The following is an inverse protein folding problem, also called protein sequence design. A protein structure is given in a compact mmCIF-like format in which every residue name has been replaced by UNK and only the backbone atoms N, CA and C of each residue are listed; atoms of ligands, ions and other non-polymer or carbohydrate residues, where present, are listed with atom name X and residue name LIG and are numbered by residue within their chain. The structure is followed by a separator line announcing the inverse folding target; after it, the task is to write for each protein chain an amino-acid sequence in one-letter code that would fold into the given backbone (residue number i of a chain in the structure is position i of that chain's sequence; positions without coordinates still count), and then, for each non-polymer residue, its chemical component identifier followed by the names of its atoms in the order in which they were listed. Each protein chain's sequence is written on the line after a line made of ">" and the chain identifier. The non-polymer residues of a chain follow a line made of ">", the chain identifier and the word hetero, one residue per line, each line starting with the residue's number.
data_IF_675360158174
#
_entry.id   IF_675360158174
#
_cell.length_a   1.000
_cell.length_b   1.000
_cell.length_c   1.000
_cell.angle_alpha   90.00
_cell.angle_beta   90.00
_cell.angle_gamma   90.00
#
_symmetry.space_group_name_H-M   'P 1'
#
loop_
_entity.id
_entity.type
_entity.pdbx_description
1 polymer ?
#
# COMPACT_ATOMS: atom_id res chain seq x y z
N UNK A 1 -11.38 7.41 2.78
CA UNK A 1 -10.34 7.57 2.11
C UNK A 1 -10.00 8.56 3.58
N UNK A 2 -8.82 8.91 3.67
CA UNK A 2 -8.22 9.79 5.10
C UNK A 2 -7.98 10.70 3.94
N UNK A 3 -7.92 12.01 4.25
CA UNK A 3 -7.46 13.15 3.65
C UNK A 3 -7.06 14.37 4.92
N UNK A 4 -5.99 15.15 4.40
CA UNK A 4 -5.47 15.93 5.12
C UNK A 4 -3.98 16.47 4.67
N UNK A 5 -3.45 17.47 5.50
CA UNK A 5 -2.33 18.24 4.99
C UNK A 5 -0.83 16.99 4.89
N UNK A 6 0.18 16.97 4.14
CA UNK A 6 1.36 16.36 4.40
C UNK A 6 1.91 16.64 5.86
N UNK A 7 2.16 15.32 6.55
CA UNK A 7 2.91 15.21 7.62
C UNK A 7 1.99 15.40 8.94
N UNK A 8 0.94 15.45 8.51
CA UNK A 8 -0.21 15.11 9.39
C UNK A 8 -0.52 13.73 10.59
N UNK A 9 0.13 12.89 10.01
CA UNK A 9 0.77 11.17 10.74
C UNK A 9 -0.57 10.45 9.74
N UNK A 10 -1.06 10.62 8.46
CA UNK A 10 -2.62 10.01 8.20
C UNK A 10 -1.81 8.41 8.18
N UNK A 11 -0.86 8.26 7.49
CA UNK A 11 -0.17 6.15 7.58
C UNK A 11 -0.51 5.83 9.27
N UNK A 12 -0.09 6.47 10.09
CA UNK A 12 -0.27 6.25 11.39
C UNK A 12 -1.65 6.22 11.96
N UNK A 13 -2.81 6.88 11.11
CA UNK A 13 -4.36 6.81 11.37
C UNK A 13 -4.89 5.88 10.73
N UNK A 14 -4.61 5.34 9.31
CA UNK A 14 -4.45 4.10 8.61
C UNK A 14 -4.18 3.18 9.27
N UNK A 15 -2.75 2.72 9.97
CA UNK A 15 -2.31 1.98 10.70
C UNK A 15 -2.86 1.61 12.01
N UNK A 16 -3.20 2.62 12.72
CA UNK A 16 -4.74 2.26 14.09
C UNK A 16 -6.05 1.69 13.77
N UNK A 17 -6.86 2.50 12.58
CA UNK A 17 -7.92 1.78 11.91
C UNK A 17 -7.51 0.50 11.47
N UNK A 18 -6.58 0.06 11.22
CA UNK A 18 -6.27 -1.56 10.83
C UNK A 18 -6.41 -2.39 11.82
N UNK A 19 -5.37 -1.67 12.75
CA UNK A 19 -5.30 -2.58 14.17
C UNK A 19 -6.49 -2.82 14.99
N UNK A 20 -7.60 -1.76 14.72
CA UNK A 20 -8.73 -1.64 15.57
C UNK A 20 -9.99 -2.51 14.61
N UNK A 21 -9.67 -3.12 13.40
CA UNK A 21 -10.45 -3.76 12.67
C UNK A 21 -10.43 -5.08 12.78
N UNK A 22 -11.58 -6.08 12.77
CA UNK A 22 -11.82 -7.45 12.31
C UNK A 22 -10.68 -8.08 12.21
N UNK A 23 -9.86 -7.07 11.19
CA UNK A 23 -8.59 -8.36 10.48
C UNK A 23 -7.23 -7.86 10.56
N UNK A 24 -7.25 -7.10 12.06
CA UNK A 24 -6.14 -6.92 12.91
C UNK A 24 -5.03 -7.67 12.96
N UNK A 25 -5.53 -9.59 13.04
CA UNK A 25 -4.42 -10.23 12.72
C UNK A 25 -4.32 -10.63 11.61
N UNK A 26 -4.31 -10.17 10.37
CA UNK A 26 -4.37 -9.67 8.72
C UNK A 26 -2.96 -8.98 8.89
N UNK A 27 -1.72 -9.51 7.83
CA UNK A 27 -1.05 -8.25 7.10
C UNK A 27 -1.48 -7.42 6.45
N UNK A 28 -0.48 -5.82 7.25
CA UNK A 28 -0.64 -4.56 7.34
C UNK A 28 0.36 -4.15 6.27
N UNK A 29 -0.27 -3.48 4.87
CA UNK A 29 1.19 -3.35 4.20
C UNK A 29 0.65 -1.95 3.37
N UNK A 30 1.32 -0.91 3.86
CA UNK A 30 1.48 0.41 3.86
C UNK A 30 2.09 0.77 2.36
N UNK A 31 1.89 1.67 1.39
CA UNK A 31 2.24 1.37 0.04
C UNK A 31 2.65 3.19 0.18
N UNK A 32 3.97 3.89 -0.16
CA UNK A 32 4.11 5.23 -0.42
C UNK A 32 3.77 5.05 -2.03
N UNK A 33 2.95 5.42 -2.82
CA UNK A 33 2.82 5.91 -4.40
C UNK A 33 3.75 6.51 -4.71
N UNK A 34 4.02 7.72 -3.96
CA UNK A 34 4.48 8.98 -4.55
C UNK A 34 6.49 8.32 -4.59
N UNK A 35 6.77 6.81 -4.23
CA UNK A 35 8.56 6.92 -4.03
C UNK A 35 8.00 5.70 -5.06
N UNK A 36 7.59 5.44 -5.94
CA UNK A 36 6.78 4.83 -7.53
C UNK A 36 7.32 4.90 -8.19
N UNK A 37 8.14 4.87 -9.39
CA UNK A 37 7.97 4.85 -10.80
C UNK A 37 7.07 4.57 -11.56
N UNK A 38 6.73 5.46 -12.25
CA UNK A 38 5.62 5.37 -12.93
C UNK A 38 5.62 4.02 -13.94
N UNK A 39 6.24 3.37 -14.46
CA UNK A 39 6.91 2.30 -15.15
C UNK A 39 6.69 1.03 -14.50
N UNK A 40 6.98 1.20 -13.10
CA UNK A 40 7.27 0.06 -11.91
C UNK A 40 5.76 0.09 -11.35
N UNK A 41 4.65 0.88 -11.64
CA UNK A 41 3.52 0.56 -10.74
C UNK A 41 2.93 -0.50 -10.70
N UNK A 42 2.65 -1.08 -11.59
CA UNK A 42 2.19 -2.27 -12.48
C UNK A 42 2.80 -3.70 -11.57
N UNK A 43 4.28 -3.68 -11.92
CA UNK A 43 5.09 -4.57 -11.50
C UNK A 43 5.13 -4.65 -9.70
N UNK A 44 5.56 -3.53 -9.26
CA UNK A 44 5.62 -3.49 -7.69
C UNK A 44 3.53 -3.88 -7.01
N UNK A 45 2.60 -3.29 -7.56
CA UNK A 45 1.52 -3.75 -7.22
C UNK A 45 0.96 -4.85 -7.29
N UNK A 46 1.21 -5.81 -8.40
CA UNK A 46 0.67 -6.87 -9.16
C UNK A 46 1.79 -7.57 -9.25
N UNK A 47 2.86 -7.62 -9.45
CA UNK A 47 4.40 -8.97 -9.82
C UNK A 47 4.31 -8.85 -11.31
N UNK A 48 5.39 -9.22 -11.47
CA UNK A 48 5.47 -9.37 -12.86
C UNK A 48 4.84 -11.48 -13.05
N UNK A 49 4.39 -11.24 -14.52
CA UNK A 49 4.06 -12.62 -15.04
C UNK A 49 5.13 -13.73 -15.52
N UNK A 50 4.95 -14.66 -14.64
CA UNK A 50 6.03 -15.43 -15.11
C UNK A 50 6.32 -15.79 -16.46
N UNK A 51 7.86 -15.58 -16.75
CA UNK A 51 7.92 -15.55 -18.54
C UNK A 51 8.27 -17.13 -18.76
N UNK A 52 6.74 -17.64 -19.11
CA UNK A 52 6.40 -19.23 -19.75
C UNK A 52 6.59 -18.99 -20.73
N UNK A 53 7.60 -19.41 -21.54
CA UNK A 53 7.10 -19.67 -23.12
C UNK A 53 6.34 -20.17 -23.45
N UNK A 54 5.69 -19.41 -24.37
CA UNK A 54 4.12 -19.97 -25.40
C UNK A 54 5.42 -21.03 -25.84
#
# INVERSE_FOLDING_TARGET
>A
MITGDTGTGKDLFAYACHQASPRSAKPYLALNCASIPEDAVESELFGHAPEGKK
#
